data_IF_950083896280
#
_entry.id   IF_950083896280
#
_cell.length_a   1.000
_cell.length_b   1.000
_cell.length_c   1.000
_cell.angle_alpha   90.00
_cell.angle_beta   90.00
_cell.angle_gamma   90.00
#
_symmetry.space_group_name_H-M   'P 1'
#
loop_
_entity.id
_entity.type
_entity.pdbx_description
1 polymer ?
#
# COMPACT_ATOMS: atom_id res chain seq x y z
N UNK A 1 46.31 -54.76 -0.91
CA UNK A 1 45.51 -53.93 -2.92
C UNK A 1 44.42 -53.63 -2.57
N UNK A 2 44.57 -52.10 -2.36
CA UNK A 2 43.22 -51.88 -1.72
C UNK A 2 42.57 -50.16 -3.01
N UNK A 3 41.63 -50.74 -4.46
CA UNK A 3 41.25 -50.14 -5.05
C UNK A 3 40.53 -48.43 -4.60
N UNK A 4 40.90 -47.61 -5.05
CA UNK A 4 40.33 -46.43 -4.74
C UNK A 4 38.89 -46.16 -5.58
N UNK A 5 38.03 -46.08 -5.02
CA UNK A 5 36.31 -45.76 -5.62
C UNK A 5 36.60 -44.60 -5.31
N UNK A 6 37.14 -43.33 -5.83
CA UNK A 6 36.10 -41.69 -6.20
C UNK A 6 36.21 -41.40 -7.36
N UNK A 7 35.53 -41.31 -8.36
CA UNK A 7 34.80 -39.58 -8.40
C UNK A 7 33.93 -39.46 -8.53
N UNK A 8 32.20 -40.18 -8.33
CA UNK A 8 31.37 -40.05 -8.91
C UNK A 8 30.16 -38.84 -8.27
N UNK A 9 30.39 -38.21 -6.96
CA UNK A 9 29.63 -37.52 -5.86
C UNK A 9 29.77 -36.20 -6.41
N UNK A 10 31.22 -35.67 -6.52
CA UNK A 10 31.55 -34.47 -6.91
C UNK A 10 30.35 -33.99 -8.40
N UNK A 11 30.41 -35.02 -9.02
CA UNK A 11 30.01 -35.07 -10.88
C UNK A 11 28.38 -34.17 -10.25
N UNK A 12 27.36 -34.90 -9.74
CA UNK A 12 25.92 -34.63 -8.94
C UNK A 12 25.83 -33.42 -8.30
N UNK A 13 26.94 -33.16 -7.49
CA UNK A 13 26.61 -31.95 -6.99
C UNK A 13 27.45 -30.63 -7.73
N UNK A 14 27.71 -30.59 -8.74
CA UNK A 14 28.07 -29.86 -9.73
C UNK A 14 26.71 -29.31 -10.58
N UNK A 15 25.89 -30.65 -11.10
CA UNK A 15 25.09 -30.94 -12.06
C UNK A 15 23.80 -29.66 -11.09
N UNK A 16 23.74 -30.55 -10.04
CA UNK A 16 22.67 -29.43 -9.36
C UNK A 16 22.52 -28.05 -9.07
N UNK A 17 24.23 -28.19 -8.69
CA UNK A 17 24.60 -26.32 -8.41
C UNK A 17 24.25 -25.64 -9.76
N UNK A 18 24.70 -26.13 -10.98
CA UNK A 18 24.30 -25.27 -12.26
C UNK A 18 22.73 -25.37 -12.67
N UNK A 19 21.76 -26.39 -12.48
CA UNK A 19 20.52 -25.92 -12.02
C UNK A 19 19.84 -25.30 -11.69
N UNK A 20 20.26 -25.39 -10.12
CA UNK A 20 19.86 -24.23 -9.81
C UNK A 20 20.34 -23.04 -9.78
N UNK A 21 21.67 -22.22 -10.49
CA UNK A 21 21.94 -21.23 -10.92
C UNK A 21 20.76 -21.10 -11.65
N UNK A 22 21.06 -21.56 -12.92
CA UNK A 22 20.08 -21.40 -14.23
C UNK A 22 18.78 -21.15 -13.58
N UNK A 23 18.02 -21.68 -12.64
CA UNK A 23 16.88 -21.38 -12.45
C UNK A 23 16.61 -20.03 -11.98
N UNK A 24 18.02 -19.82 -10.53
CA UNK A 24 17.84 -18.48 -10.16
C UNK A 24 18.03 -17.09 -11.32
N UNK A 25 18.68 -17.36 -12.38
CA UNK A 25 19.28 -16.35 -13.06
C UNK A 25 17.69 -16.09 -14.22
N UNK A 26 17.10 -17.42 -14.53
CA UNK A 26 15.27 -17.47 -15.39
C UNK A 26 14.63 -16.40 -14.65
N UNK A 27 14.20 -16.84 -13.36
CA UNK A 27 13.48 -16.34 -12.41
C UNK A 27 13.74 -14.53 -12.45
N UNK A 28 15.29 -13.94 -12.00
CA UNK A 28 15.52 -12.55 -11.80
C UNK A 28 15.45 -12.55 -13.45
N UNK A 29 15.50 -12.89 -14.26
CA UNK A 29 15.43 -12.02 -15.49
C UNK A 29 13.88 -11.84 -15.84
N UNK A 30 12.97 -13.40 -15.33
CA UNK A 30 11.29 -12.82 -15.66
C UNK A 30 11.22 -11.51 -14.90
N UNK A 31 11.70 -11.50 -13.50
CA UNK A 31 10.91 -9.94 -12.56
C UNK A 31 11.62 -9.23 -12.62
N UNK A 32 13.02 -8.96 -13.42
CA UNK A 32 13.18 -7.75 -14.13
C UNK A 32 12.81 -7.52 -15.56
N UNK A 33 11.98 -8.50 -15.88
CA UNK A 33 11.24 -7.85 -17.18
C UNK A 33 9.52 -7.69 -16.82
N UNK A 34 9.18 -8.29 -15.50
CA UNK A 34 7.72 -7.80 -15.16
C UNK A 34 7.78 -6.21 -14.41
N UNK A 35 9.09 -5.99 -13.80
CA UNK A 35 8.91 -4.59 -13.17
C UNK A 35 9.36 -3.33 -14.20
N UNK A 36 10.10 -4.09 -15.51
CA UNK A 36 10.12 -3.02 -16.58
C UNK A 36 8.99 -3.16 -17.27
N UNK A 37 8.08 -3.77 -17.14
CA UNK A 37 6.80 -3.70 -18.26
C UNK A 37 5.79 -2.96 -16.92
N UNK A 38 5.94 -2.98 -15.91
CA UNK A 38 5.19 -2.14 -14.57
C UNK A 38 6.00 -0.73 -14.53
N UNK A 39 7.09 -0.68 -14.63
CA UNK A 39 7.73 0.78 -15.13
C UNK A 39 7.37 1.41 -16.17
N UNK A 40 7.21 0.72 -17.31
CA UNK A 40 6.50 1.62 -18.64
C UNK A 40 5.60 1.89 -18.38
N UNK A 41 4.24 1.02 -18.11
CA UNK A 41 2.79 1.07 -17.33
C UNK A 41 2.87 2.33 -16.69
N UNK A 42 3.41 2.41 -15.69
CA UNK A 42 3.25 3.65 -14.92
C UNK A 42 3.93 4.82 -15.11
N UNK A 43 4.59 4.69 -16.26
CA UNK A 43 5.10 5.88 -16.65
C UNK A 43 4.13 6.78 -18.11
N UNK A 44 3.56 5.43 -18.60
CA UNK A 44 2.39 5.78 -19.47
C UNK A 44 0.95 6.55 -19.02
N UNK A 45 0.71 5.87 -18.11
CA UNK A 45 -0.49 6.37 -17.31
C UNK A 45 -0.31 7.84 -16.73
N UNK A 46 0.87 8.00 -16.20
CA UNK A 46 1.70 9.38 -15.53
C UNK A 46 1.50 10.27 -16.89
N UNK A 47 1.86 10.11 -18.43
CA UNK A 47 1.91 10.90 -18.98
C UNK A 47 0.44 10.91 -19.98
N UNK A 48 -0.16 10.35 -20.48
CA UNK A 48 -1.20 10.23 -21.24
C UNK A 48 -2.28 9.65 -20.73
N UNK A 49 -2.34 9.22 -19.12
CA UNK A 49 -3.42 8.70 -18.52
C UNK A 49 -3.87 7.18 -18.69
N UNK A 50 -4.59 6.90 -17.42
CA UNK A 50 -5.19 5.55 -17.70
C UNK A 50 -5.93 4.95 -18.65
N UNK A 51 -6.97 5.65 -19.12
CA UNK A 51 -7.75 5.35 -19.95
C UNK A 51 -7.47 5.55 -21.61
N UNK A 52 -6.54 5.92 -22.05
CA UNK A 52 -5.74 5.92 -23.53
C UNK A 52 -4.46 5.29 -23.36
N UNK A 53 -3.94 5.03 -22.15
CA UNK A 53 -3.07 3.38 -22.42
C UNK A 53 -3.84 2.55 -23.04
N UNK A 54 -3.07 1.39 -23.83
CA UNK A 54 -2.81 0.08 -24.11
C UNK A 54 -2.17 -0.46 -23.66
N UNK A 55 -2.23 -1.92 -23.39
CA UNK A 55 -1.06 -3.44 -23.10
C UNK A 55 -0.30 -2.85 -24.49
N UNK A 56 -0.78 -2.79 -25.65
CA UNK A 56 0.46 -2.81 -27.13
C UNK A 56 1.21 -1.51 -26.32
N UNK A 57 0.90 -0.26 -25.84
CA UNK A 57 2.06 0.38 -25.88
C UNK A 57 2.83 0.82 -24.61
N UNK A 58 1.99 -0.36 -24.12
CA UNK A 58 3.26 -0.56 -22.58
C UNK A 58 4.26 -1.41 -23.00
N UNK A 59 3.88 -2.54 -23.60
CA UNK A 59 4.92 -3.51 -24.56
C UNK A 59 6.20 -2.75 -25.18
N UNK A 60 5.48 -1.92 -26.22
CA UNK A 60 6.22 -0.91 -26.99
C UNK A 60 7.28 -0.08 -26.03
N UNK A 61 6.76 0.64 -25.27
CA UNK A 61 7.60 1.20 -23.83
C UNK A 61 8.70 0.33 -23.27
N UNK A 62 8.40 -1.22 -22.86
CA UNK A 62 8.78 -1.91 -21.92
C UNK A 62 10.26 -2.25 -23.18
N UNK A 63 10.08 -2.22 -24.00
CA UNK A 63 11.15 -3.26 -25.17
C UNK A 63 11.01 -4.94 -25.30
N UNK A 64 9.13 -4.99 -24.83
CA UNK A 64 9.24 -6.48 -25.37
C UNK A 64 8.17 -6.52 -26.13
N UNK A 65 7.58 -7.84 -26.77
CA UNK A 65 6.86 -7.89 -27.57
C UNK A 65 5.26 -7.91 -26.91
N UNK A 66 4.27 -7.36 -27.50
CA UNK A 66 2.99 -7.51 -26.80
C UNK A 66 2.17 -8.94 -25.88
N UNK A 67 2.72 -9.81 -26.91
CA UNK A 67 2.45 -11.32 -26.32
C UNK A 67 2.86 -11.27 -24.70
N UNK A 68 4.47 -11.36 -24.53
CA UNK A 68 5.11 -10.90 -23.54
C UNK A 68 4.05 -10.19 -22.46
N UNK A 69 4.22 -8.86 -22.87
CA UNK A 69 3.27 -8.31 -21.59
C UNK A 69 1.92 -9.09 -21.00
N UNK A 70 1.65 -9.64 -22.28
CA UNK A 70 -0.08 -9.93 -21.70
C UNK A 70 -0.01 -11.07 -20.74
N UNK A 71 1.36 -11.72 -21.02
CA UNK A 71 1.97 -13.04 -20.24
C UNK A 71 2.04 -12.87 -18.98
N UNK A 72 3.09 -11.54 -18.45
CA UNK A 72 3.34 -11.12 -17.17
C UNK A 72 1.76 -10.46 -16.60
N UNK A 73 0.82 -9.86 -16.77
CA UNK A 73 -0.06 -9.13 -16.83
C UNK A 73 -1.18 -9.39 -18.06
N UNK A 74 -2.45 -9.37 -17.52
CA UNK A 74 -3.47 -9.87 -18.49
C UNK A 74 -4.12 -8.31 -18.66
N UNK A 75 -4.17 -7.27 -18.00
CA UNK A 75 -4.84 -6.28 -18.00
C UNK A 75 -4.23 -5.13 -17.45
N UNK A 76 -4.59 -3.68 -17.22
CA UNK A 76 -3.77 -2.60 -16.89
C UNK A 76 -4.42 -2.69 -15.33
N UNK A 77 -5.55 -3.25 -15.29
CA UNK A 77 -5.94 -3.29 -13.49
C UNK A 77 -4.92 -3.77 -12.96
N UNK A 78 -4.59 -5.65 -13.29
CA UNK A 78 -3.08 -6.48 -12.92
C UNK A 78 -2.38 -5.32 -13.11
N UNK A 79 -1.88 -4.39 -13.86
CA UNK A 79 -0.52 -3.73 -13.56
C UNK A 79 -0.71 -2.66 -12.26
N UNK A 80 -2.11 -1.96 -12.08
CA UNK A 80 -2.37 -1.37 -10.87
C UNK A 80 -2.50 -2.14 -9.69
N UNK A 81 -2.92 -3.38 -9.82
CA UNK A 81 -3.03 -4.17 -8.45
C UNK A 81 -0.99 -4.11 -8.14
N UNK A 82 -0.25 -4.49 -9.18
CA UNK A 82 0.86 -4.81 -9.08
C UNK A 82 1.46 -3.35 -8.62
N UNK A 83 1.06 -1.93 -8.47
CA UNK A 83 1.62 -1.10 -8.39
C UNK A 83 1.51 -0.59 -6.84
N UNK A 84 -0.20 -1.00 -6.39
CA UNK A 84 -0.65 -0.81 -5.38
C UNK A 84 0.72 -1.87 -4.39
N UNK A 85 0.68 -3.50 -4.73
CA UNK A 85 1.40 -3.94 -3.92
C UNK A 85 2.69 -3.76 -3.73
N UNK A 86 3.47 -3.54 -4.83
CA UNK A 86 4.92 -2.05 -4.84
C UNK A 86 4.78 -1.37 -3.61
N UNK A 87 3.83 -0.29 -3.59
CA UNK A 87 3.67 0.68 -2.46
C UNK A 87 3.47 0.34 -1.67
N UNK A 88 2.95 -0.68 -1.13
CA UNK A 88 2.59 -1.72 -0.02
C UNK A 88 3.69 -2.24 0.96
N UNK A 89 4.73 -2.23 0.08
CA UNK A 89 5.97 -3.00 0.49
C UNK A 89 6.71 -2.08 0.88
N UNK A 90 6.94 -1.39 -0.35
CA UNK A 90 8.15 -0.03 0.32
C UNK A 90 7.41 0.29 1.45
N UNK A 91 5.88 0.25 1.56
CA UNK A 91 5.56 1.32 3.23
C UNK A 91 5.78 0.23 4.51
N UNK A 92 6.15 -0.97 4.02
CA UNK A 92 6.57 -1.87 5.26
C UNK A 92 8.15 -1.88 5.50
N UNK A 93 8.58 -1.51 4.81
CA UNK A 93 10.23 -0.88 5.18
C UNK A 93 10.25 0.31 5.59
N UNK A 94 9.40 1.50 5.58
CA UNK A 94 9.56 2.72 5.76
C UNK A 94 8.81 3.21 7.15
N UNK A 95 7.34 2.90 7.00
CA UNK A 95 6.89 3.20 8.07
C UNK A 95 7.31 2.70 9.21
N UNK A 96 7.42 1.33 9.93
CA UNK A 96 7.53 0.93 10.70
C UNK A 96 8.84 1.63 12.23
N UNK A 97 10.23 2.30 11.28
CA UNK A 97 10.74 2.81 11.91
C UNK A 97 10.57 4.38 11.98
N UNK A 98 10.09 4.85 11.38
CA UNK A 98 9.24 6.52 11.50
C UNK A 98 7.85 6.12 12.74
N UNK A 99 7.27 5.03 13.08
CA UNK A 99 6.52 5.01 14.13
C UNK A 99 7.03 4.89 15.40
N UNK A 100 8.19 4.17 15.35
CA UNK A 100 8.76 4.14 16.58
C UNK A 100 9.43 5.43 17.12
N UNK A 101 10.25 5.93 16.28
CA UNK A 101 10.86 7.29 16.63
C UNK A 101 10.20 8.47 17.86
N UNK A 102 9.11 7.81 17.65
CA UNK A 102 8.10 9.05 18.93
C UNK A 102 6.53 8.12 19.88
N UNK A 103 6.55 8.68 20.60
CA UNK A 103 5.28 7.90 21.32
C UNK A 103 4.38 8.98 21.11
N UNK A 104 4.32 10.23 20.64
CA UNK A 104 3.10 10.90 20.53
C UNK A 104 2.36 10.31 19.18
N UNK A 105 0.59 10.22 19.65
CA UNK A 105 0.35 9.29 18.50
C UNK A 105 -0.20 10.64 17.46
N UNK A 106 -0.10 12.26 17.44
CA UNK A 106 -0.19 12.51 16.41
C UNK A 106 1.08 12.71 15.52
N UNK A 107 2.09 12.76 15.98
CA UNK A 107 3.34 12.42 15.09
C UNK A 107 3.26 11.06 14.33
N UNK A 108 3.06 10.01 14.75
CA UNK A 108 2.73 8.46 14.27
C UNK A 108 1.97 8.70 13.05
N UNK A 109 0.36 8.99 13.50
CA UNK A 109 -0.45 9.62 12.37
C UNK A 109 0.16 9.60 11.05
N UNK A 110 0.49 11.11 11.37
CA UNK A 110 1.18 12.17 10.78
C UNK A 110 2.09 11.10 9.21
N UNK A 111 3.15 11.00 10.31
CA UNK A 111 4.33 9.96 9.90
C UNK A 111 4.01 8.80 8.64
N UNK A 112 2.78 8.00 8.92
CA UNK A 112 1.92 7.16 8.05
C UNK A 112 1.35 8.13 6.90
N UNK A 113 0.71 9.01 6.75
CA UNK A 113 -0.26 9.50 6.06
C UNK A 113 0.62 10.39 5.14
N UNK A 114 2.04 11.03 5.89
CA UNK A 114 2.56 12.22 4.85
C UNK A 114 3.66 11.14 3.67
N UNK A 115 3.77 9.35 4.73
CA UNK A 115 4.78 8.64 3.84
C UNK A 115 3.76 8.14 2.59
N UNK A 116 2.47 8.02 2.69
CA UNK A 116 1.16 7.42 1.65
C UNK A 116 1.11 8.63 0.38
N UNK A 117 1.24 9.57 0.95
CA UNK A 117 0.83 10.96 0.07
C UNK A 117 2.25 10.73 -0.77
N UNK A 118 3.36 10.55 -0.33
CA UNK A 118 4.81 11.08 -0.80
C UNK A 118 5.07 9.86 -1.96
N UNK A 119 4.58 8.62 -1.61
CA UNK A 119 4.66 7.72 -2.82
C UNK A 119 3.83 7.95 -3.57
N UNK A 120 2.52 8.44 -3.52
CA UNK A 120 1.61 8.17 -4.28
C UNK A 120 1.96 9.52 -5.47
N UNK A 121 2.48 10.58 -5.13
CA UNK A 121 3.08 12.16 -5.54
C UNK A 121 3.41 12.04 -7.04
N UNK A 122 3.97 10.77 -7.09
CA UNK A 122 4.48 10.64 -8.47
C UNK A 122 3.25 10.34 -9.75
N UNK A 123 2.60 9.44 -8.97
CA UNK A 123 1.55 8.75 -9.79
C UNK A 123 -0.12 9.74 -9.23
N UNK A 124 -0.17 10.68 -8.96
CA UNK A 124 -1.40 11.71 -8.81
C UNK A 124 -2.46 11.18 -9.88
N UNK A 125 -1.80 11.58 -11.24
CA UNK A 125 -3.42 12.04 -12.15
C UNK A 125 -3.74 10.18 -12.16
N UNK A 126 -2.69 9.00 -12.13
CA UNK A 126 -3.36 7.98 -11.92
C UNK A 126 -4.29 7.54 -10.64
N UNK A 127 -3.58 8.22 -9.94
CA UNK A 127 -4.71 8.02 -8.52
C UNK A 127 -6.23 8.60 -8.79
N UNK A 128 -5.82 9.65 -9.26
CA UNK A 128 -7.46 10.23 -9.79
C UNK A 128 -8.41 9.84 -11.09
N UNK A 129 -7.22 9.20 -11.71
CA UNK A 129 -8.33 8.15 -12.66
C UNK A 129 -9.24 6.84 -12.23
N UNK A 130 -7.56 6.39 -11.21
CA UNK A 130 -8.93 5.20 -10.32
C UNK A 130 -9.84 5.76 -9.07
N UNK A 131 -10.10 6.53 -8.76
CA UNK A 131 -11.14 7.16 -7.77
C UNK A 131 -12.12 6.74 -8.34
N UNK A 132 -12.52 7.35 -10.62
CA UNK A 132 -13.62 6.98 -10.88
C UNK A 132 -14.10 5.60 -11.02
N UNK A 133 -13.17 4.51 -11.08
CA UNK A 133 -13.57 3.61 -11.11
C UNK A 133 -13.64 2.59 -9.45
N UNK A 134 -12.83 3.32 -8.95
CA UNK A 134 -12.81 2.64 -7.41
C UNK A 134 -13.93 2.77 -6.78
N UNK A 135 -14.81 3.74 -6.88
CA UNK A 135 -15.86 4.35 -6.19
C UNK A 135 -16.96 3.00 -5.94
N UNK A 136 -17.06 1.97 -6.96
CA UNK A 136 -18.06 1.17 -7.19
C UNK A 136 -17.52 -0.45 -6.10
N UNK A 137 -17.47 -0.49 -4.94
CA UNK A 137 -16.99 -1.85 -4.02
C UNK A 137 -16.64 -3.00 -4.71
N UNK A 138 -17.37 -3.12 -6.09
CA UNK A 138 -17.40 -4.19 -6.80
C UNK A 138 -15.84 -4.39 -7.39
N UNK A 139 -15.58 -3.23 -8.19
CA UNK A 139 -14.44 -3.07 -9.00
C UNK A 139 -13.70 -3.66 -8.21
N UNK A 140 -12.39 -4.15 -8.83
CA UNK A 140 -11.24 -5.17 -8.32
C UNK A 140 -9.99 -3.95 -7.78
N UNK A 141 -10.30 -2.51 -8.56
CA UNK A 141 -9.07 -1.37 -8.11
C UNK A 141 -9.82 -0.82 -6.64
N UNK A 142 -11.14 -1.22 -6.52
CA UNK A 142 -11.46 -0.55 -5.42
C UNK A 142 -10.79 -0.58 -3.95
N UNK A 143 -10.58 0.12 -3.32
CA UNK A 143 -10.07 0.26 -1.57
C UNK A 143 -10.93 -0.35 -1.07
N UNK A 144 -12.08 -0.18 -1.09
CA UNK A 144 -13.15 -1.14 -0.25
C UNK A 144 -13.61 -2.71 -0.83
N UNK A 145 -12.74 -3.17 -2.16
CA UNK A 145 -13.12 -3.88 -2.44
C UNK A 145 -12.18 -5.66 -2.47
N UNK A 146 -12.81 -6.83 -2.20
CA UNK A 146 -12.51 -8.18 -1.55
C UNK A 146 -11.02 -8.23 -2.04
N UNK A 147 -10.71 -7.95 -3.47
CA UNK A 147 -8.91 -7.93 -4.24
C UNK A 147 -8.17 -7.27 -3.35
N UNK A 148 -8.26 -5.65 -2.96
CA UNK A 148 -7.38 -4.77 -2.16
C UNK A 148 -7.62 -5.32 -1.21
N UNK A 149 -8.22 -6.29 -0.34
CA UNK A 149 -8.47 -6.11 1.52
C UNK A 149 -7.13 -6.55 2.45
N UNK A 150 -6.11 -7.43 1.28
CA UNK A 150 -4.78 -7.49 1.71
C UNK A 150 -4.09 -6.25 2.06
N UNK A 151 -3.59 -5.41 1.31
CA UNK A 151 -3.58 -4.15 1.12
C UNK A 151 -4.29 -3.17 2.18
N UNK A 152 -5.16 -3.63 2.21
CA UNK A 152 -6.39 -2.16 2.96
C UNK A 152 -6.03 -3.22 4.37
N UNK A 153 -5.80 -4.00 4.65
CA UNK A 153 -5.32 -5.04 6.01
C UNK A 153 -3.51 -4.28 6.41
N UNK A 154 -3.10 -4.58 5.56
CA UNK A 154 -1.66 -4.13 5.59
C UNK A 154 -1.54 -2.45 6.07
N UNK A 155 -2.20 -1.49 5.58
CA UNK A 155 -2.25 -0.10 5.72
C UNK A 155 -2.89 0.13 7.00
N UNK A 156 -3.89 -0.60 7.41
CA UNK A 156 -4.90 -0.31 8.83
C UNK A 156 -3.89 -1.34 9.68
N UNK A 157 -2.54 -1.98 9.53
CA UNK A 157 -1.73 -2.63 10.41
C UNK A 157 -1.02 -1.42 10.79
N UNK A 158 -0.75 -0.58 10.55
CA UNK A 158 0.62 0.52 10.56
C UNK A 158 -0.17 1.41 11.51
N UNK A 159 -1.52 1.25 11.17
CA UNK A 159 -2.53 2.52 12.28
C UNK A 159 -2.46 1.56 13.86
N UNK A 160 -2.95 0.58 13.91
CA UNK A 160 -2.63 -0.65 14.43
C UNK A 160 -1.93 -0.61 15.25
N UNK A 161 -0.03 -0.48 14.96
CA UNK A 161 1.03 -0.22 15.31
C UNK A 161 1.44 1.12 16.21
N UNK A 162 1.02 2.56 15.33
CA UNK A 162 0.60 3.41 16.03
C UNK A 162 0.31 3.94 17.18
N UNK A 163 -0.86 2.85 17.52
CA UNK A 163 -1.71 3.09 18.70
C UNK A 163 -0.54 2.29 20.05
N UNK A 164 0.34 1.42 19.60
CA UNK A 164 0.36 0.50 21.11
C UNK A 164 1.64 1.69 21.71
N UNK A 165 1.28 1.66 22.87
CA UNK A 165 2.23 2.86 23.89
C UNK A 165 1.96 3.67 23.27
N UNK A 166 1.08 4.07 22.41
CA UNK A 166 1.14 5.95 22.38
C UNK A 166 1.09 7.08 23.24
N UNK A 167 0.72 8.05 22.91
CA UNK A 167 0.99 9.43 24.07
C UNK A 167 -0.27 10.27 23.19
N UNK A 168 -1.40 10.86 23.36
CA UNK A 168 -2.29 10.18 24.82
C UNK A 168 -2.03 8.45 24.38
N UNK A 169 -2.70 7.60 25.45
CA UNK A 169 -3.15 6.00 25.83
C UNK A 169 -4.06 6.00 24.76
N UNK A 170 -4.35 5.24 24.22
CA UNK A 170 -5.84 4.78 23.69
C UNK A 170 -6.92 3.92 24.49
N UNK A 171 -7.77 4.11 24.94
CA UNK A 171 -9.16 3.66 25.16
C UNK A 171 -9.29 1.64 24.89
N UNK A 172 -9.03 1.08 25.76
CA UNK A 172 -8.91 -0.71 25.11
C UNK A 172 -10.32 -1.13 24.36
N UNK A 173 -11.29 -0.45 24.63
CA UNK A 173 -12.23 -1.21 23.79
C UNK A 173 -12.12 0.05 22.21
N UNK A 174 -11.89 0.82 22.44
CA UNK A 174 -11.78 1.54 21.35
C UNK A 174 -10.29 1.32 20.24
N UNK A 175 -9.08 0.79 21.24
CA UNK A 175 -7.94 0.47 20.60
C UNK A 175 -8.64 -0.76 19.33
N UNK A 176 -9.42 -1.51 19.10
CA UNK A 176 -9.84 -2.91 18.01
C UNK A 176 -10.50 -1.78 16.96
N UNK A 177 -11.22 -0.59 16.95
CA UNK A 177 -11.61 -0.33 15.52
C UNK A 177 -11.02 1.02 15.58
N UNK A 178 -10.26 1.72 15.96
CA UNK A 178 -9.31 2.75 15.75
C UNK A 178 -8.70 3.06 15.00
N UNK A 179 -7.96 2.03 14.51
CA UNK A 179 -7.19 1.86 13.34
C UNK A 179 -7.81 1.98 11.80
N UNK A 180 -9.36 1.00 12.20
CA UNK A 180 -9.74 1.00 10.81
C UNK A 180 -10.27 2.54 10.37
N UNK A 181 -10.36 3.27 11.74
CA UNK A 181 -11.12 4.79 11.94
C UNK A 181 -9.95 5.62 11.21
N UNK A 182 -8.97 5.50 12.00
CA UNK A 182 -7.77 6.10 10.57
C UNK A 182 -7.34 5.97 9.39
N UNK A 183 -7.72 4.61 9.47
CA UNK A 183 -7.60 4.25 7.42
C UNK A 183 -8.44 4.88 7.17
N UNK A 184 -9.59 4.92 7.18
CA UNK A 184 -10.41 5.81 6.91
C UNK A 184 -10.11 6.80 6.90
N UNK A 185 -10.11 8.21 8.10
CA UNK A 185 -9.53 9.37 7.67
C UNK A 185 -8.04 9.54 7.01
N UNK A 186 -7.40 8.44 6.73
CA UNK A 186 -6.53 8.68 5.75
C UNK A 186 -6.86 8.42 4.02
N UNK A 187 -7.91 7.83 3.83
CA UNK A 187 -8.70 7.60 2.34
C UNK A 187 -9.28 9.04 1.92
N UNK A 188 -10.02 9.73 2.93
CA UNK A 188 -10.14 11.02 3.47
C UNK A 188 -9.43 12.33 3.04
N UNK A 189 -8.29 12.56 3.26
CA UNK A 189 -7.20 13.25 3.18
C UNK A 189 -6.16 12.66 2.34
N UNK A 190 -6.36 11.27 1.44
CA UNK A 190 -6.02 11.04 -0.19
C UNK A 190 -6.82 11.84 -1.08
N UNK A 191 -8.34 11.19 -0.68
CA UNK A 191 -9.03 12.07 -1.88
C UNK A 191 -8.96 13.86 -1.72
N UNK A 192 -8.73 14.14 -0.79
CA UNK A 192 -8.51 15.82 -0.85
C UNK A 192 -7.31 16.53 -1.40
N UNK A 193 -6.68 15.40 -1.18
CA UNK A 193 -5.07 15.20 -1.79
C UNK A 193 -4.94 15.39 -3.30
N UNK A 194 -5.59 14.32 -3.56
CA UNK A 194 -5.87 14.00 -5.40
C UNK A 194 -6.34 15.45 -5.91
N UNK A 195 -7.50 16.36 -5.56
CA UNK A 195 -8.02 17.51 -5.82
C UNK A 195 -7.64 18.38 -5.53
N UNK A 196 -6.49 18.89 -4.61
CA UNK A 196 -5.99 19.96 -4.29
C UNK A 196 -4.68 20.43 -5.16
N UNK A 197 -5.29 21.90 -6.09
CA UNK A 197 -4.67 22.13 -6.71
C UNK A 197 -3.51 23.43 -6.19
N UNK A 198 -3.88 23.38 -5.19
CA UNK A 198 -2.70 24.61 -4.69
C UNK A 198 -1.51 24.06 -4.36
N UNK A 199 -0.16 25.57 -4.92
CA UNK A 199 1.33 25.31 -5.03
C UNK A 199 1.25 24.42 -3.64
N UNK A 200 2.08 23.29 -3.74
CA UNK A 200 2.63 22.46 -3.05
C UNK A 200 1.52 22.04 -1.76
N UNK A 201 0.04 21.35 -2.32
CA UNK A 201 -0.34 21.06 -1.40
C UNK A 201 -0.94 21.66 -0.43
N UNK A 202 -0.97 22.93 -0.03
CA UNK A 202 -0.83 23.66 0.81
C UNK A 202 -1.89 23.70 1.39
N UNK A 203 -3.13 23.66 1.25
CA UNK A 203 -4.77 22.88 1.53
C UNK A 203 -4.56 21.96 2.03
N UNK A 204 -3.78 20.69 1.33
CA UNK A 204 -3.71 19.43 2.50
C UNK A 204 -2.86 19.33 3.59
N UNK A 205 -1.80 19.96 3.37
CA UNK A 205 -0.84 20.18 4.70
C UNK A 205 -1.63 20.90 5.95
N UNK A 206 -2.57 21.95 5.43
CA UNK A 206 -3.08 22.87 6.59
C UNK A 206 -4.29 21.74 7.31
N UNK A 207 -5.01 21.09 5.97
CA UNK A 207 -5.98 20.56 6.41
C UNK A 207 -5.59 19.10 7.44
N UNK A 208 -4.34 18.68 7.06
CA UNK A 208 -4.13 17.63 7.83
C UNK A 208 -3.41 17.49 9.46
N UNK A 209 -2.75 19.04 9.30
CA UNK A 209 -2.34 20.06 10.86
C UNK A 209 -3.31 20.12 11.55
N UNK A 210 -4.27 20.37 11.04
CA UNK A 210 -5.48 21.00 12.26
C UNK A 210 -6.59 19.60 12.13
N UNK A 211 -6.40 18.92 11.52
CA UNK A 211 -7.57 17.63 11.97
C UNK A 211 -6.83 16.56 12.83
N UNK A 212 -5.37 16.40 12.61
CA UNK A 212 -4.72 15.23 13.23
C UNK A 212 -5.09 15.68 14.53
N UNK A 213 -4.67 17.13 15.24
CA UNK A 213 -4.71 17.76 16.24
C UNK A 213 -6.21 17.96 16.88
N UNK A 214 -7.08 17.30 15.97
CA UNK A 214 -8.66 17.39 16.46
C UNK A 214 -8.83 16.09 16.88
N UNK A 215 -8.61 14.79 16.01
CA UNK A 215 -8.66 13.01 16.23
C UNK A 215 -8.03 12.86 17.53
N UNK A 216 -6.98 13.10 17.98
CA UNK A 216 -6.22 13.23 18.87
C UNK A 216 -6.86 13.67 19.84
N UNK A 217 -7.01 14.70 19.98
CA UNK A 217 -8.25 15.14 21.57
C UNK A 217 -9.48 14.79 21.13
N UNK A 218 -10.34 13.81 20.22
CA UNK A 218 -11.00 13.37 20.34
C UNK A 218 -10.98 12.20 20.89
N UNK A 219 -9.61 11.39 20.65
CA UNK A 219 -9.36 9.98 21.71
C UNK A 219 -8.74 10.60 22.68
N UNK A 220 -8.60 11.81 23.03
CA UNK A 220 -7.99 11.55 24.97
C UNK A 220 -9.62 12.26 25.66
N UNK A 221 -10.35 12.58 24.58
CA UNK A 221 -11.66 13.34 25.53
C UNK A 221 -12.99 11.83 25.68
N UNK A 222 -12.25 11.01 24.52
CA UNK A 222 -13.55 9.64 25.09
C UNK A 222 -12.61 8.60 25.57
N UNK A 223 -11.22 9.04 26.32
CA UNK A 223 -10.71 8.35 27.36
C UNK A 223 -11.30 9.06 28.59
N UNK A 224 -12.11 9.87 29.09
CA UNK A 224 -12.72 10.31 30.07
C UNK A 224 -13.53 9.05 30.21
N UNK A 225 -13.78 9.10 31.73
CA UNK A 225 -15.26 8.01 32.24
C UNK A 225 -16.24 8.33 32.15
N UNK A 226 -17.00 9.55 31.89
CA UNK A 226 -18.02 9.99 31.66
C UNK A 226 -18.67 9.51 30.16
N UNK A 227 -17.63 9.44 29.42
CA UNK A 227 -17.99 9.25 27.57
C UNK A 227 -17.52 7.98 27.70
N UNK A 228 -17.90 6.86 28.45
CA UNK A 228 -17.66 5.37 28.27
C UNK A 228 -18.87 5.00 27.81
N UNK A 229 -20.39 5.06 28.02
CA UNK A 229 -21.43 4.71 27.34
C UNK A 229 -21.62 5.40 26.43
N UNK A 230 -21.25 6.73 25.51
CA UNK A 230 -21.04 7.33 24.36
C UNK A 230 -20.14 6.28 23.52
N UNK A 231 -19.06 6.70 23.58
CA UNK A 231 -18.43 5.55 22.87
C UNK A 231 -18.75 4.48 22.45
N UNK A 232 -19.23 3.66 23.40
CA UNK A 232 -19.85 2.10 23.36
C UNK A 232 -21.12 2.12 22.31
N UNK A 233 -21.79 3.27 22.82
CA UNK A 233 -23.00 3.54 21.70
C UNK A 233 -22.54 3.63 20.31
N UNK A 234 -21.26 4.61 19.99
CA UNK A 234 -20.92 4.91 18.56
C UNK A 234 -20.19 3.59 18.14
N UNK A 235 -19.70 2.76 18.93
CA UNK A 235 -18.57 1.62 18.41
C UNK A 235 -19.85 0.74 17.72
N UNK A 236 -20.83 0.52 18.59
CA UNK A 236 -22.14 -0.48 18.50
C UNK A 236 -22.77 -0.33 17.06
N UNK A 237 -23.11 1.20 16.77
CA UNK A 237 -22.96 1.74 15.45
C UNK A 237 -22.37 1.76 14.23
N UNK A 238 -21.18 1.33 14.40
CA UNK A 238 -19.72 1.39 13.28
C UNK A 238 -20.13 0.21 13.01
N UNK A 239 -19.98 -0.95 13.90
CA UNK A 239 -19.92 -2.22 13.56
C UNK A 239 -21.42 -2.82 13.05
N UNK A 240 -22.54 -2.26 13.31
CA UNK A 240 -23.54 -2.63 12.72
C UNK A 240 -23.96 -2.10 11.32
N UNK A 241 -23.26 -1.62 11.07
CA UNK A 241 -23.17 -1.00 9.15
C UNK A 241 -21.81 -1.69 8.63
N UNK A 242 -21.40 -2.60 9.45
CA UNK A 242 -20.12 -3.83 8.81
C UNK A 242 -20.68 -4.88 8.46
N UNK A 243 -21.95 -5.39 9.10
CA UNK A 243 -22.52 -6.56 8.85
C UNK A 243 -23.48 -5.77 7.54
#
# INVERSE_FOLDING_TARGET
MARAARPRVRRAARASDVVTYSLRVATAKAEETRERILDAALSLFRERGFDETTMRDIAAEAGVATGAAYYYFRSKEELVMAFYARTAEDAREVIPPLVTRSHDLGKRIRAIIDTQLHQFEKHRRLMVALVRIGIDPKHPLSPFGEETSAMRNASIDFFRSAIVDSKPPVPKDLAADLPRLLWLYQMGIILFWMFDESRGQRRTRALLDGTIDLVVRLIQLSSLPMMGRLRKRLLAILRAVEE
#
